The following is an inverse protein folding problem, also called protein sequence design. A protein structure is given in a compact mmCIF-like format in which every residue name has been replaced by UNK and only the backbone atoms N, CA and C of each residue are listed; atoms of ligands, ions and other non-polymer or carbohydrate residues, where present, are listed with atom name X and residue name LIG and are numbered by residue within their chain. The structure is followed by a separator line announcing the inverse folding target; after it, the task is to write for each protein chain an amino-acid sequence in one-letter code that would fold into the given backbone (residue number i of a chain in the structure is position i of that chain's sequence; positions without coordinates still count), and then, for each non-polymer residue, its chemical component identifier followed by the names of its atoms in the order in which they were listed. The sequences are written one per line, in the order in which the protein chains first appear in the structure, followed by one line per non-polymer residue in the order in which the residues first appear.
data_IF_850479085883
#
_entry.id   IF_850479085883
#
_cell.length_a   1.000
_cell.length_b   1.000
_cell.length_c   1.000
_cell.angle_alpha   90.00
_cell.angle_beta   90.00
_cell.angle_gamma   90.00
#
_symmetry.space_group_name_H-M   'P 1'
#
loop_
_entity.id
_entity.type
_entity.pdbx_description
1 polymer ?
#
# COMPACT_ATOMS: atom_id res chain seq x y z
N UNK A 1 80.90 -21.74 36.47
CA UNK A 1 79.65 -21.60 36.31
C UNK A 1 79.26 -22.92 35.02
N UNK A 2 78.57 -23.55 35.24
CA UNK A 2 78.10 -25.13 34.18
C UNK A 2 77.43 -24.63 33.61
N UNK A 3 77.10 -24.40 32.45
CA UNK A 3 76.31 -24.33 31.38
C UNK A 3 75.08 -24.91 31.57
N UNK A 4 73.53 -23.93 32.24
CA UNK A 4 72.55 -24.53 32.21
C UNK A 4 71.76 -24.79 30.84
N UNK A 5 72.35 -25.64 30.14
CA UNK A 5 71.91 -25.54 28.80
C UNK A 5 71.89 -27.37 28.34
N UNK A 6 72.08 -27.88 28.92
CA UNK A 6 72.74 -29.39 29.54
C UNK A 6 70.96 -30.20 29.92
N UNK A 7 70.26 -29.76 30.37
CA UNK A 7 68.95 -29.92 30.91
C UNK A 7 68.01 -30.59 29.94
N UNK A 8 67.80 -30.06 28.92
CA UNK A 8 66.22 -30.16 28.12
C UNK A 8 66.44 -31.46 26.98
N UNK A 9 67.19 -32.01 26.59
CA UNK A 9 67.51 -32.86 25.35
C UNK A 9 68.18 -34.18 26.28
N UNK A 10 67.25 -35.00 26.09
CA UNK A 10 68.54 -36.69 26.41
C UNK A 10 68.53 -37.16 25.23
N UNK A 11 69.63 -37.00 24.96
CA UNK A 11 70.40 -37.54 23.94
C UNK A 11 70.70 -39.09 24.92
N UNK A 12 69.52 -40.33 24.29
CA UNK A 12 69.65 -41.92 24.80
C UNK A 12 70.20 -42.49 23.37
N UNK A 13 71.81 -42.95 24.24
CA UNK A 13 72.15 -43.81 23.62
C UNK A 13 71.32 -45.46 23.22
N UNK A 14 71.00 -46.02 22.31
CA UNK A 14 70.48 -47.37 22.99
C UNK A 14 71.74 -48.77 22.09
N UNK A 15 71.48 -49.74 22.33
CA UNK A 15 72.36 -51.15 22.70
C UNK A 15 71.38 -51.98 22.30
N UNK A 16 71.45 -53.35 21.35
CA UNK A 16 70.85 -53.96 20.72
C UNK A 16 71.18 -55.41 21.08
N UNK A 17 70.35 -56.17 21.31
CA UNK A 17 71.09 -57.51 22.32
C UNK A 17 72.23 -58.25 21.02
N UNK A 18 72.19 -57.84 19.83
CA UNK A 18 73.14 -58.45 18.65
C UNK A 18 74.33 -57.83 18.18
N UNK A 19 74.47 -56.78 18.69
CA UNK A 19 75.80 -56.06 18.40
C UNK A 19 75.81 -55.05 17.58
N UNK A 20 74.66 -55.27 16.33
CA UNK A 20 74.94 -54.24 15.56
C UNK A 20 73.22 -53.04 15.63
N UNK A 21 73.53 -52.06 16.11
CA UNK A 21 73.00 -50.95 15.69
C UNK A 21 73.70 -49.59 16.48
N UNK A 22 74.58 -48.83 16.09
CA UNK A 22 75.09 -47.14 17.00
C UNK A 22 74.27 -46.33 16.54
N UNK A 23 73.03 -45.85 17.25
CA UNK A 23 72.41 -44.38 16.96
C UNK A 23 72.83 -43.89 18.47
N UNK A 24 72.77 -42.38 18.34
CA UNK A 24 71.93 -41.60 19.28
C UNK A 24 70.86 -40.95 19.01
N UNK A 25 69.96 -41.04 19.97
CA UNK A 25 68.46 -40.30 19.06
C UNK A 25 68.56 -39.28 20.37
N UNK A 26 68.15 -37.69 19.26
CA UNK A 26 67.67 -37.21 20.62
C UNK A 26 66.19 -37.20 20.85
N UNK A 27 65.86 -37.81 21.56
CA UNK A 27 64.51 -37.19 22.10
C UNK A 27 64.19 -35.97 23.23
N UNK A 28 62.90 -35.22 22.63
CA UNK A 28 62.33 -34.61 23.14
C UNK A 28 60.87 -34.90 24.09
N UNK A 29 60.89 -35.12 25.65
CA UNK A 29 59.50 -36.04 25.89
C UNK A 29 58.36 -34.85 25.83
N UNK A 30 58.66 -33.58 25.91
CA UNK A 30 57.52 -32.06 25.96
C UNK A 30 58.23 -31.32 24.98
N UNK A 31 57.31 -30.84 24.08
CA UNK A 31 58.52 -29.91 22.87
C UNK A 31 57.82 -28.45 23.65
N UNK A 32 58.64 -27.49 24.18
CA UNK A 32 58.32 -26.24 24.43
C UNK A 32 58.79 -25.41 23.42
N UNK A 33 58.73 -24.01 23.16
CA UNK A 33 58.79 -22.97 22.59
C UNK A 33 60.49 -23.07 21.96
N UNK A 34 61.34 -22.85 23.07
CA UNK A 34 62.66 -23.04 22.98
C UNK A 34 63.46 -24.39 22.16
N UNK A 35 62.11 -25.47 22.27
CA UNK A 35 62.89 -26.62 21.18
C UNK A 35 62.33 -26.25 19.34
N UNK A 36 62.07 -25.36 19.26
CA UNK A 36 61.50 -24.89 17.60
C UNK A 36 62.68 -24.65 16.96
N UNK A 37 62.92 -25.00 15.86
CA UNK A 37 64.01 -24.97 14.96
C UNK A 37 64.31 -26.22 14.33
N UNK A 38 65.54 -25.66 13.54
CA UNK A 38 65.91 -26.43 12.39
C UNK A 38 66.85 -27.84 13.24
N UNK A 39 66.55 -29.23 12.60
CA UNK A 39 67.50 -30.12 13.29
C UNK A 39 68.19 -30.68 12.43
N UNK A 40 69.60 -31.32 12.82
CA UNK A 40 70.09 -32.25 11.94
C UNK A 40 70.14 -33.46 12.43
N UNK A 41 69.72 -34.70 11.00
CA UNK A 41 70.21 -36.34 11.47
C UNK A 41 71.42 -36.78 10.85
N UNK A 42 72.50 -36.99 11.41
CA UNK A 42 73.53 -37.17 10.82
C UNK A 42 73.54 -39.03 11.18
N UNK A 43 73.81 -39.53 9.61
CA UNK A 43 74.17 -40.84 9.89
C UNK A 43 75.02 -41.62 9.09
N UNK A 44 75.99 -41.93 10.06
CA UNK A 44 77.35 -42.30 9.79
C UNK A 44 77.48 -43.81 9.67
N UNK A 45 77.96 -43.99 8.27
CA UNK A 45 78.70 -45.48 7.98
C UNK A 45 80.02 -45.71 7.50
N UNK A 46 80.96 -46.57 7.63
CA UNK A 46 82.16 -46.83 7.08
C UNK A 46 81.70 -46.14 5.76
N UNK A 47 82.81 -44.92 5.37
CA UNK A 47 83.05 -44.41 3.77
C UNK A 47 82.19 -44.07 3.36
N UNK A 48 80.63 -43.41 4.25
CA UNK A 48 79.67 -42.64 3.60
C UNK A 48 79.01 -41.69 4.60
N UNK A 49 78.61 -40.91 5.11
CA UNK A 49 77.62 -39.67 5.58
C UNK A 49 76.80 -39.45 5.05
N UNK A 50 75.75 -39.57 5.56
CA UNK A 50 74.02 -39.17 5.06
C UNK A 50 73.54 -38.09 5.98
N UNK A 51 73.45 -36.60 5.47
CA UNK A 51 72.71 -35.59 7.37
C UNK A 51 71.37 -35.68 6.26
N UNK A 52 70.53 -35.57 6.99
CA UNK A 52 68.74 -35.28 6.95
C UNK A 52 68.46 -34.27 7.73
N UNK A 53 67.78 -32.95 7.01
CA UNK A 53 67.46 -31.88 8.09
C UNK A 53 65.90 -32.25 8.19
N UNK A 54 65.81 -31.86 9.53
CA UNK A 54 64.04 -32.42 9.86
C UNK A 54 64.17 -30.92 10.80
N UNK A 55 62.95 -29.97 10.78
CA UNK A 55 62.47 -28.70 11.17
C UNK A 55 61.17 -29.15 12.57
N UNK A 56 61.13 -29.05 13.34
CA UNK A 56 60.29 -28.84 14.48
C UNK A 56 59.53 -27.40 14.25
N UNK A 57 58.25 -26.97 13.63
CA UNK A 57 57.48 -25.64 13.86
C UNK A 57 56.39 -25.59 14.50
N UNK A 58 55.84 -24.23 15.22
CA UNK A 58 55.06 -24.15 15.90
C UNK A 58 53.99 -24.02 14.66
N UNK A 59 52.70 -25.09 14.99
CA UNK A 59 51.12 -25.41 14.07
C UNK A 59 50.28 -24.87 14.97
N UNK A 60 50.69 -23.61 14.47
CA UNK A 60 49.22 -22.15 14.86
C UNK A 60 47.89 -22.89 13.82
N UNK A 61 47.24 -23.23 14.26
CA UNK A 61 45.72 -24.18 14.08
C UNK A 61 45.24 -22.40 14.28
N UNK A 62 44.93 -21.62 13.70
CA UNK A 62 44.11 -20.59 13.27
C UNK A 62 43.02 -21.32 13.11
N UNK A 63 42.02 -21.40 13.70
CA UNK A 63 40.29 -21.51 13.45
C UNK A 63 39.95 -20.17 13.45
N UNK A 64 39.57 -20.28 11.77
CA UNK A 64 39.12 -19.00 11.36
C UNK A 64 37.54 -19.16 11.95
N UNK A 65 37.14 -18.49 12.42
CA UNK A 65 35.89 -18.16 13.17
C UNK A 65 34.68 -18.09 11.84
N UNK A 66 34.54 -18.53 11.31
CA UNK A 66 33.21 -18.23 9.68
C UNK A 66 32.22 -18.67 11.04
N UNK A 67 31.85 -16.89 10.81
CA UNK A 67 30.28 -17.32 12.04
C UNK A 67 29.22 -17.66 11.68
N UNK A 68 28.96 -18.76 11.49
CA UNK A 68 27.90 -19.83 10.98
C UNK A 68 26.78 -19.26 10.49
N UNK A 69 26.45 -17.80 10.83
CA UNK A 69 24.88 -17.22 10.15
C UNK A 69 25.69 -15.72 10.38
N UNK A 70 26.05 -14.71 8.92
CA UNK A 70 26.07 -13.79 9.48
C UNK A 70 24.65 -13.17 8.17
N UNK A 71 23.72 -13.08 9.64
CA UNK A 71 22.33 -12.55 9.08
C UNK A 71 22.58 -10.80 9.14
N UNK A 72 22.51 -10.82 7.86
CA UNK A 72 23.09 -9.75 7.04
C UNK A 72 21.70 -8.21 7.58
N UNK A 73 22.39 -8.15 8.80
CA UNK A 73 21.14 -7.28 10.08
C UNK A 73 21.51 -5.66 9.23
N UNK A 74 22.68 -5.29 8.76
CA UNK A 74 22.44 -3.99 7.83
C UNK A 74 21.73 -4.05 6.52
N UNK A 75 21.89 -5.34 5.99
CA UNK A 75 20.76 -5.55 4.39
C UNK A 75 19.13 -5.24 4.70
N UNK A 76 18.87 -5.97 6.24
CA UNK A 76 17.69 -5.88 7.03
C UNK A 76 17.15 -4.65 7.69
N UNK A 77 18.36 -3.80 8.17
CA UNK A 77 18.10 -2.64 8.59
C UNK A 77 17.81 -1.74 7.51
N UNK A 78 18.53 -1.66 6.57
CA UNK A 78 18.23 -1.13 5.04
C UNK A 78 16.85 -1.14 4.35
N UNK A 79 16.59 -2.10 4.28
CA UNK A 79 15.50 -2.96 4.07
C UNK A 79 13.78 -1.99 4.79
N UNK A 80 14.58 -2.39 6.06
CA UNK A 80 13.27 -2.03 7.07
C UNK A 80 13.02 -0.32 6.94
N UNK A 81 14.11 0.11 6.86
CA UNK A 81 13.76 1.38 6.73
C UNK A 81 13.61 2.14 5.27
N UNK A 82 13.86 1.57 4.48
CA UNK A 82 13.15 1.90 2.87
C UNK A 82 11.42 1.35 2.86
N UNK A 83 11.18 0.62 3.94
CA UNK A 83 9.66 0.26 3.64
C UNK A 83 9.30 0.85 4.61
N UNK A 84 9.32 1.68 5.58
CA UNK A 84 9.01 2.27 6.82
C UNK A 84 9.04 4.04 5.81
N UNK A 85 9.95 4.09 5.42
CA UNK A 85 9.85 5.37 4.00
C UNK A 85 8.54 5.06 2.93
N UNK A 86 8.57 4.28 2.24
CA UNK A 86 7.45 4.01 1.35
C UNK A 86 6.29 4.03 2.29
N UNK A 87 5.67 3.44 3.68
CA UNK A 87 5.01 3.35 4.11
C UNK A 87 4.39 4.81 4.57
N UNK A 88 5.19 5.77 5.16
CA UNK A 88 4.99 6.91 5.68
C UNK A 88 4.85 8.11 4.18
N UNK A 89 5.45 7.40 3.07
CA UNK A 89 5.20 8.19 1.67
C UNK A 89 3.85 7.82 1.57
N UNK A 90 3.33 6.66 1.33
CA UNK A 90 1.53 6.01 1.35
C UNK A 90 0.79 7.12 2.27
N UNK A 91 1.47 7.03 3.18
CA UNK A 91 0.22 8.16 4.84
C UNK A 91 0.03 9.44 4.86
N UNK A 92 1.36 10.10 3.83
CA UNK A 92 1.11 11.47 3.08
C UNK A 92 0.26 11.50 2.10
N UNK A 93 0.44 10.31 1.09
CA UNK A 93 -0.60 10.68 -0.35
C UNK A 93 -1.93 10.16 0.56
N UNK A 94 -1.75 9.30 1.00
CA UNK A 94 -3.51 9.34 1.47
C UNK A 94 -3.98 10.42 2.15
N UNK A 95 -3.08 11.19 2.99
CA UNK A 95 -3.97 12.19 4.05
C UNK A 95 -3.83 13.38 3.09
N UNK A 96 -2.96 13.20 1.90
CA UNK A 96 -3.15 14.79 0.84
C UNK A 96 -4.49 14.18 -0.34
N UNK A 97 -4.36 13.35 -0.87
CA UNK A 97 -4.76 12.67 -1.82
C UNK A 97 -5.92 11.55 -1.58
N UNK A 98 -6.31 11.42 -0.54
CA UNK A 98 -7.41 10.34 -0.35
C UNK A 98 -8.13 10.34 -1.02
N UNK A 99 -9.28 11.70 -0.85
CA UNK A 99 -10.30 11.83 -1.90
C UNK A 99 -10.11 11.10 -3.17
N UNK A 100 -8.75 12.37 -3.49
CA UNK A 100 -8.91 12.15 -4.96
C UNK A 100 -8.70 10.57 -5.58
N UNK A 101 -7.28 9.68 -5.10
CA UNK A 101 -6.95 8.50 -5.26
C UNK A 101 -8.78 7.53 -4.76
N UNK A 102 -9.31 7.93 -3.82
CA UNK A 102 -10.30 7.20 -3.16
C UNK A 102 -11.58 7.01 -4.68
N UNK A 103 -12.07 8.49 -5.24
CA UNK A 103 -12.63 8.32 -6.77
C UNK A 103 -12.30 7.74 -7.41
N UNK A 104 -10.88 8.16 -7.47
CA UNK A 104 -10.27 7.27 -8.81
C UNK A 104 -10.36 5.42 -8.97
N UNK A 105 -9.68 4.94 -7.75
CA UNK A 105 -10.12 3.13 -7.20
C UNK A 105 -11.75 3.01 -7.60
N UNK A 106 -12.07 3.89 -7.19
CA UNK A 106 -14.20 3.25 -6.74
C UNK A 106 -14.57 3.53 -8.61
N UNK A 107 -13.77 4.64 -9.47
CA UNK A 107 -14.31 5.12 -10.74
C UNK A 107 -13.57 3.82 -11.73
N UNK A 108 -12.33 3.38 -11.42
CA UNK A 108 -11.73 2.63 -12.48
C UNK A 108 -12.24 1.00 -11.76
N UNK A 109 -12.67 0.81 -10.90
CA UNK A 109 -12.82 -0.75 -9.97
C UNK A 109 -14.43 -1.10 -9.93
N UNK A 110 -15.30 -0.03 -10.00
CA UNK A 110 -17.02 -0.07 -9.80
C UNK A 110 -17.02 -0.60 -11.37
N UNK A 111 -18.00 -1.48 -11.27
CA UNK A 111 -19.18 -1.67 -12.46
C UNK A 111 -19.79 -1.22 -12.81
N UNK A 112 -20.27 -0.33 -13.93
CA UNK A 112 -20.74 0.50 -14.64
C UNK A 112 -22.46 -0.46 -14.10
N UNK A 113 -23.29 0.25 -13.63
CA UNK A 113 -24.75 0.13 -13.04
C UNK A 113 -25.75 0.31 -14.40
N UNK A 114 -25.42 -0.66 -15.74
CA UNK A 114 -26.22 -0.37 -16.85
C UNK A 114 -27.04 -1.11 -16.57
N UNK A 115 -27.43 -2.19 -16.33
CA UNK A 115 -28.73 -3.17 -16.56
C UNK A 115 -29.82 -3.11 -15.21
N UNK A 116 -29.52 -1.73 -14.57
CA UNK A 116 -31.09 -1.91 -13.68
C UNK A 116 -31.83 -1.24 -14.17
N UNK A 117 -32.53 -1.00 -15.25
CA UNK A 117 -33.64 -0.36 -15.83
C UNK A 117 -33.72 0.92 -15.33
N UNK A 118 -33.14 1.58 -14.68
CA UNK A 118 -32.97 2.97 -14.69
C UNK A 118 -32.29 3.75 -15.95
N UNK A 119 -33.43 4.80 -16.05
CA UNK A 119 -32.77 5.89 -17.25
C UNK A 119 -32.27 6.87 -16.76
N UNK A 120 -31.59 7.16 -15.67
CA UNK A 120 -30.99 8.04 -15.45
C UNK A 120 -30.08 8.07 -14.10
N UNK A 121 -28.62 8.66 -14.04
CA UNK A 121 -27.78 8.75 -13.16
C UNK A 121 -27.97 9.56 -11.63
N UNK A 122 -28.62 10.69 -11.85
CA UNK A 122 -28.76 11.05 -10.70
C UNK A 122 -30.10 12.61 -10.94
N UNK A 123 -30.65 12.30 -9.84
CA UNK A 123 -32.11 12.87 -9.90
C UNK A 123 -31.61 14.46 -9.34
N UNK A 124 -30.83 15.72 -9.97
CA UNK A 124 -31.05 16.93 -8.90
C UNK A 124 -32.45 17.25 -8.38
N UNK A 125 -32.80 17.67 -6.84
CA UNK A 125 -33.55 18.26 -6.26
C UNK A 125 -33.90 19.59 -5.77
N UNK A 126 -33.79 20.46 -6.52
CA UNK A 126 -33.86 22.13 -5.97
C UNK A 126 -35.04 23.15 -5.50
N UNK A 127 -33.79 23.76 -5.06
CA UNK A 127 -35.58 25.18 -4.85
C UNK A 127 -35.22 26.03 -5.80
N UNK A 128 -36.45 26.76 -6.21
CA UNK A 128 -36.73 27.89 -7.55
C UNK A 128 -35.87 29.21 -7.04
N UNK A 129 -35.51 29.02 -5.84
CA UNK A 129 -34.14 30.15 -5.47
C UNK A 129 -33.12 29.89 -5.78
N UNK A 130 -33.03 28.55 -5.50
CA UNK A 130 -31.47 27.88 -5.72
C UNK A 130 -31.26 27.22 -7.06
N UNK A 131 -31.97 27.49 -7.94
CA UNK A 131 -31.96 27.11 -9.67
C UNK A 131 -31.04 27.39 -10.54
N UNK A 132 -30.23 28.64 -9.90
CA UNK A 132 -28.96 28.99 -10.46
C UNK A 132 -27.96 28.18 -10.40
N UNK A 133 -27.50 27.94 -9.06
CA UNK A 133 -26.61 26.61 -8.49
C UNK A 133 -26.76 25.41 -8.93
N UNK A 134 -28.02 24.93 -8.45
CA UNK A 134 -28.21 23.57 -8.94
C UNK A 134 -28.28 22.95 -10.70
N UNK A 135 -28.81 24.07 -11.26
CA UNK A 135 -29.03 23.91 -12.51
C UNK A 135 -27.67 24.70 -13.65
N UNK A 136 -26.94 25.49 -13.25
CA UNK A 136 -25.92 26.47 -14.19
C UNK A 136 -24.68 25.81 -13.30
N UNK A 137 -24.89 25.42 -12.09
CA UNK A 137 -22.70 25.13 -11.53
C UNK A 137 -23.45 23.45 -11.48
N UNK A 138 -24.38 22.59 -10.53
CA UNK A 138 -24.48 21.58 -10.27
C UNK A 138 -24.68 20.79 -11.35
N UNK A 139 -25.49 20.80 -11.92
CA UNK A 139 -26.06 19.73 -13.75
C UNK A 139 -25.18 20.39 -14.39
N UNK A 140 -24.39 21.49 -14.57
CA UNK A 140 -23.88 21.59 -15.63
C UNK A 140 -22.15 20.62 -15.74
N UNK A 141 -21.90 20.79 -14.66
CA UNK A 141 -20.87 20.14 -14.06
C UNK A 141 -20.62 18.92 -14.00
N UNK A 142 -22.36 18.37 -13.56
CA UNK A 142 -22.31 17.00 -13.83
C UNK A 142 -22.09 16.12 -14.75
N UNK A 143 -22.75 16.91 -15.70
CA UNK A 143 -22.89 16.17 -17.17
C UNK A 143 -22.26 16.64 -18.31
N UNK A 144 -21.07 17.88 -17.67
CA UNK A 144 -19.98 17.93 -19.05
C UNK A 144 -18.34 17.51 -18.28
N UNK A 145 -18.36 17.78 -17.02
CA UNK A 145 -17.07 17.35 -16.62
C UNK A 145 -16.91 15.93 -16.02
N UNK A 146 -18.07 15.14 -15.36
CA UNK A 146 -18.16 13.97 -15.10
C UNK A 146 -19.37 12.83 -15.88
N UNK A 147 -19.95 13.22 -16.98
CA UNK A 147 -20.85 12.52 -17.72
C UNK A 147 -21.47 11.68 -17.09
N UNK A 148 -22.40 12.40 -16.34
CA UNK A 148 -23.73 11.97 -15.50
C UNK A 148 -25.25 12.12 -16.34
N UNK A 149 -25.40 11.86 -16.65
CA UNK A 149 -26.81 11.69 -17.35
C UNK A 149 -27.98 12.30 -15.82
N UNK A 150 -27.85 13.51 -15.58
CA UNK A 150 -28.84 13.93 -14.86
C UNK A 150 -29.94 14.73 -15.27
N UNK A 151 -30.86 14.61 -14.49
CA UNK A 151 -32.48 14.66 -14.35
C UNK A 151 -32.89 15.83 -13.32
N UNK A 152 -33.44 17.06 -13.46
CA UNK A 152 -33.36 18.57 -12.28
C UNK A 152 -34.84 18.20 -12.64
N UNK A 153 -35.64 18.05 -10.81
CA UNK A 153 -36.93 18.80 -10.88
C UNK A 153 -37.03 19.70 -8.79
N UNK A 154 -37.85 20.72 -9.42
CA UNK A 154 -38.29 21.38 -8.27
C UNK A 154 -38.82 20.76 -7.44
N UNK A 155 -38.80 21.26 -6.19
CA UNK A 155 -38.82 21.09 -5.10
C UNK A 155 -40.36 21.43 -4.79
N UNK A 156 -41.53 20.68 -4.71
CA UNK A 156 -43.12 20.90 -4.69
C UNK A 156 -43.05 21.92 -3.15
N UNK A 157 -43.90 22.94 -3.48
CA UNK A 157 -44.03 23.61 -2.34
C UNK A 157 -44.68 22.70 -1.21
N UNK A 158 -44.36 23.06 -0.09
CA UNK A 158 -44.84 22.25 1.30
C UNK A 158 -44.92 21.16 1.22
N UNK A 159 -43.39 20.76 1.44
CA UNK A 159 -43.13 19.29 1.86
C UNK A 159 -44.02 18.11 1.25
N UNK A 160 -44.56 18.41 0.07
CA UNK A 160 -45.34 17.20 -0.74
C UNK A 160 -44.07 16.58 -1.31
N UNK A 161 -43.01 16.18 -1.06
CA UNK A 161 -41.41 15.25 -1.88
C UNK A 161 -42.48 14.10 -2.22
N UNK A 162 -42.91 13.41 -1.74
CA UNK A 162 -43.64 11.87 -2.28
C UNK A 162 -44.30 12.13 -3.98
N UNK A 163 -44.66 13.49 -4.14
CA UNK A 163 -44.76 13.15 -5.90
C UNK A 163 -43.37 13.32 -6.57
N UNK A 164 -42.49 13.35 -6.03
CA UNK A 164 -41.07 13.21 -6.58
C UNK A 164 -40.40 11.54 -6.50
N UNK A 165 -41.68 10.54 -5.95
CA UNK A 165 -41.34 9.20 -5.90
C UNK A 165 -40.94 8.59 -7.25
N UNK A 166 -42.00 9.09 -8.48
CA UNK A 166 -42.10 8.54 -9.54
C UNK A 166 -40.86 8.77 -10.28
N UNK A 167 -40.03 10.34 -10.28
CA UNK A 167 -39.47 10.11 -11.00
C UNK A 167 -37.78 9.73 -10.07
N UNK A 168 -37.71 9.16 -8.81
CA UNK A 168 -36.98 8.99 -7.58
C UNK A 168 -36.52 7.41 -8.31
N UNK A 169 -37.28 7.15 -8.48
CA UNK A 169 -37.20 5.35 -8.86
C UNK A 169 -37.19 5.08 -9.81
N UNK A 170 -36.71 6.19 -11.28
CA UNK A 170 -36.34 6.32 -12.37
C UNK A 170 -35.10 6.28 -11.98
N UNK A 171 -34.61 7.27 -10.99
CA UNK A 171 -32.95 7.68 -11.02
C UNK A 171 -32.21 6.17 -10.18
N UNK A 172 -30.55 6.34 -10.29
CA UNK A 172 -29.89 5.60 -9.68
C UNK A 172 -29.57 6.46 -8.20
N UNK A 173 -29.53 7.62 -7.90
CA UNK A 173 -29.15 8.59 -6.56
C UNK A 173 -29.93 9.41 -6.81
N UNK A 174 -30.51 10.23 -5.92
CA UNK A 174 -31.40 11.55 -5.34
C UNK A 174 -30.38 12.66 -5.01
N UNK A 175 -30.49 13.63 -5.55
CA UNK A 175 -29.39 14.75 -4.97
C UNK A 175 -30.32 16.19 -4.39
N UNK A 176 -30.39 16.29 -2.83
CA UNK A 176 -31.31 17.15 -3.20
C UNK A 176 -30.31 18.47 -3.00
N UNK A 177 -30.43 19.79 -3.21
CA UNK A 177 -29.60 20.77 -3.06
C UNK A 177 -30.86 21.71 -2.05
N UNK A 178 -30.02 21.81 -0.92
CA UNK A 178 -31.06 22.51 0.61
C UNK A 178 -30.14 23.42 0.86
N UNK A 179 -31.18 24.36 0.97
CA UNK A 179 -30.77 25.67 1.60
C UNK A 179 -32.36 26.33 2.46
N UNK A 180 -31.72 27.70 3.01
CA UNK A 180 -33.10 28.19 3.76
C UNK A 180 -34.57 28.62 2.88
N UNK A 181 -34.48 28.30 1.59
CA UNK A 181 -35.48 28.65 0.75
C UNK A 181 -36.17 27.17 0.07
N UNK A 182 -35.14 26.03 0.50
CA UNK A 182 -36.07 24.56 0.74
C UNK A 182 -37.14 24.76 1.50
N UNK A 183 -36.96 25.17 2.81
CA UNK A 183 -38.24 25.17 3.46
C UNK A 183 -38.46 26.34 3.96
N UNK A 184 -39.02 26.96 2.84
CA UNK A 184 -39.51 28.18 2.95
C UNK A 184 -39.47 29.43 4.18
N UNK A 185 -38.04 29.20 3.98
CA UNK A 185 -37.22 30.27 4.90
C UNK A 185 -37.27 29.90 6.54
N UNK A 186 -37.94 28.95 7.14
CA UNK A 186 -37.95 28.12 8.37
C UNK A 186 -36.93 27.58 8.97
N UNK A 187 -35.70 27.76 8.61
CA UNK A 187 -34.58 26.98 8.42
C UNK A 187 -33.93 26.57 10.39
N UNK A 188 -35.25 25.71 10.80
CA UNK A 188 -34.79 24.84 11.94
C UNK A 188 -34.94 23.67 12.21
N UNK A 189 -34.35 23.12 13.03
CA UNK A 189 -33.55 21.79 13.01
C UNK A 189 -35.14 20.84 13.08
N UNK A 190 -36.15 21.47 13.46
CA UNK A 190 -37.18 20.68 13.04
C UNK A 190 -37.62 20.18 11.89
N UNK A 191 -37.73 21.23 11.10
CA UNK A 191 -38.36 21.62 9.50
C UNK A 191 -37.11 20.90 9.13
N UNK A 192 -36.05 20.98 9.25
CA UNK A 192 -34.61 20.52 8.19
C UNK A 192 -34.81 19.09 8.53
N UNK A 193 -35.19 18.74 9.73
CA UNK A 193 -34.83 17.24 10.12
C UNK A 193 -36.39 16.25 9.26
N UNK A 194 -37.60 17.13 9.79
CA UNK A 194 -39.17 16.35 8.56
C UNK A 194 -38.26 16.28 7.12
N UNK A 195 -38.22 17.95 6.42
CA UNK A 195 -37.69 17.89 5.10
C UNK A 195 -36.56 16.73 4.62
N UNK A 196 -35.47 16.29 5.70
CA UNK A 196 -34.61 15.35 5.22
C UNK A 196 -35.05 13.87 5.11
N UNK A 197 -36.17 13.52 6.29
CA UNK A 197 -36.65 12.30 6.48
C UNK A 197 -37.82 12.40 5.38
N UNK A 198 -38.14 12.86 4.41
CA UNK A 198 -39.68 12.82 3.21
C UNK A 198 -38.72 12.67 2.46
N UNK A 199 -37.16 12.78 2.20
CA UNK A 199 -36.39 12.46 1.48
C UNK A 199 -36.12 11.24 0.97
N UNK A 200 -35.41 11.13 2.46
CA UNK A 200 -35.04 10.15 2.51
C UNK A 200 -36.15 8.92 2.62
N UNK A 201 -37.25 9.12 2.00
CA UNK A 201 -38.17 7.98 2.00
C UNK A 201 -38.99 7.68 0.82
N UNK A 202 -38.20 8.31 0.01
CA UNK A 202 -38.43 7.88 -1.16
C UNK A 202 -37.72 6.68 -2.10
N UNK A 203 -36.82 6.18 -1.04
CA UNK A 203 -36.59 4.43 -1.23
C UNK A 203 -35.41 4.31 -2.77
N UNK A 204 -34.51 5.82 -2.41
CA UNK A 204 -33.80 5.40 -3.70
C UNK A 204 -32.58 6.39 -2.25
N UNK A 205 -31.17 5.96 -2.64
CA UNK A 205 -29.94 6.55 -1.89
C UNK A 205 -29.94 8.19 -2.22
N UNK A 206 -30.03 8.64 -1.11
CA UNK A 206 -30.42 10.12 -1.20
C UNK A 206 -29.10 10.67 -0.24
N UNK A 207 -28.84 11.87 -1.26
CA UNK A 207 -27.23 12.82 -0.88
C UNK A 207 -27.91 14.28 -0.88
N UNK A 208 -27.74 14.65 0.09
CA UNK A 208 -28.03 16.05 0.63
C UNK A 208 -26.76 16.99 0.31
N UNK A 209 -26.90 17.90 -0.80
CA UNK A 209 -26.16 19.36 -0.76
C UNK A 209 -26.19 20.30 -0.26
N UNK A 210 -25.78 20.99 0.88
CA UNK A 210 -26.20 22.41 1.88
C UNK A 210 -25.69 23.09 1.35
N UNK A 211 -26.30 24.07 0.98
CA UNK A 211 -25.41 25.54 0.79
C UNK A 211 -25.32 26.23 1.65
N UNK A 212 -25.73 26.19 2.78
CA UNK A 212 -25.89 26.67 4.32
C UNK A 212 -25.49 26.03 5.54
N UNK A 213 -24.88 26.75 6.22
CA UNK A 213 -24.75 25.69 7.79
C UNK A 213 -26.01 25.28 8.24
N UNK A 214 -26.14 23.70 8.39
CA UNK A 214 -27.47 23.46 9.04
C UNK A 214 -27.20 23.83 10.63
N UNK A 215 -28.71 24.00 10.70
CA UNK A 215 -28.41 24.59 12.11
C UNK A 215 -28.31 23.29 12.94
N UNK A 216 -27.42 24.33 14.16
CA UNK A 216 -26.94 23.55 14.93
C UNK A 216 -27.93 23.31 16.13
N UNK A 217 -28.26 22.46 16.71
CA UNK A 217 -29.36 23.02 18.01
C UNK A 217 -28.20 22.35 18.95
N UNK A 218 -27.70 23.71 19.98
CA UNK A 218 -27.50 23.64 21.29
C UNK A 218 -27.97 21.98 22.47
N UNK A 219 -28.99 22.39 21.82
CA UNK A 219 -29.89 21.06 22.68
C UNK A 219 -30.04 19.93 21.53
N UNK A 220 -29.30 18.84 21.22
CA UNK A 220 -29.93 17.98 20.26
C UNK A 220 -31.13 17.39 20.73
N UNK A 221 -31.90 17.86 20.28
CA UNK A 221 -33.67 17.90 20.68
C UNK A 221 -33.70 16.28 19.24
N UNK A 222 -34.04 15.33 20.19
CA UNK A 222 -34.12 14.29 19.22
C UNK A 222 -36.42 14.11 19.49
N UNK A 223 -36.34 13.70 18.37
CA UNK A 223 -38.00 13.60 17.63
C UNK A 223 -38.74 12.75 18.31
N UNK A 224 -39.60 12.75 18.19
CA UNK A 224 -40.67 11.58 18.50
C UNK A 224 -40.01 10.19 18.37
N UNK A 225 -39.34 9.99 17.52
CA UNK A 225 -38.55 8.73 17.32
C UNK A 225 -37.31 8.91 17.84
N UNK A 226 -36.79 9.29 18.53
CA UNK A 226 -35.22 9.34 19.17
C UNK A 226 -34.11 9.56 18.34
N UNK A 227 -34.60 10.24 17.39
CA UNK A 227 -33.35 10.57 16.04
C UNK A 227 -33.01 11.74 16.39
N UNK A 228 -31.74 12.11 16.31
CA UNK A 228 -31.41 14.11 16.40
C UNK A 228 -31.12 14.16 14.72
N UNK A 229 -31.26 15.06 14.48
CA UNK A 229 -30.37 15.68 12.94
C UNK A 229 -29.04 15.19 12.50
N UNK A 230 -28.09 14.96 13.74
CA UNK A 230 -27.17 14.76 13.84
C UNK A 230 -26.64 13.08 13.28
N UNK A 231 -27.80 12.48 13.59
CA UNK A 231 -27.65 11.21 13.11
C UNK A 231 -28.51 10.91 12.06
N UNK A 232 -28.95 11.39 11.96
CA UNK A 232 -29.69 12.09 10.26
C UNK A 232 -28.79 12.00 8.66
N UNK A 233 -28.46 13.32 9.85
CA UNK A 233 -27.43 13.92 8.56
C UNK A 233 -25.58 12.82 8.01
N UNK A 234 -25.70 12.43 9.57
CA UNK A 234 -24.96 10.94 9.23
C UNK A 234 -24.95 9.46 8.53
N UNK A 235 -26.69 9.48 7.81
CA UNK A 235 -26.79 8.37 7.59
C UNK A 235 -27.18 8.87 5.98
N UNK A 236 -27.85 9.92 6.00
CA UNK A 236 -27.83 10.75 4.47
C UNK A 236 -26.42 10.91 4.04
N UNK A 237 -25.76 11.40 4.55
CA UNK A 237 -24.31 11.31 3.91
C UNK A 237 -24.54 13.41 2.87
N UNK A 238 -25.16 13.76 4.22
CA UNK A 238 -24.69 15.29 4.07
C UNK A 238 -23.33 15.85 3.47
N UNK A 239 -23.20 17.14 2.37
CA UNK A 239 -22.72 17.63 1.97
C UNK A 239 -22.79 19.07 2.11
N UNK A 240 -21.83 20.00 3.10
CA UNK A 240 -21.68 21.28 3.00
C UNK A 240 -20.85 22.03 1.69
N UNK A 241 -21.57 22.57 0.90
CA UNK A 241 -20.54 23.23 0.20
C UNK A 241 -20.35 24.26 0.21
N UNK A 242 -18.70 24.54 0.43
CA UNK A 242 -18.19 25.36 0.74
C UNK A 242 -17.66 26.25 -0.70
N UNK A 243 -17.66 27.36 -0.73
CA UNK A 243 -17.40 27.91 -2.33
C UNK A 243 -15.76 27.88 -2.71
N UNK A 244 -15.11 27.90 -1.10
CA UNK A 244 -13.79 28.29 -0.99
C UNK A 244 -12.70 26.53 -1.09
N UNK A 245 -13.36 25.40 -0.93
CA UNK A 245 -13.25 23.83 -0.81
C UNK A 245 -13.84 23.17 -1.73
N UNK A 246 -13.75 24.13 -3.68
CA UNK A 246 -15.04 23.21 -4.59
C UNK A 246 -14.52 21.57 -5.11
N UNK A 247 -12.86 21.74 -5.22
CA UNK A 247 -12.41 20.41 -5.41
C UNK A 247 -12.87 19.40 -4.72
N UNK A 248 -12.46 19.52 -3.01
CA UNK A 248 -12.75 18.31 -2.16
C UNK A 248 -14.50 17.85 -1.79
N UNK A 249 -15.29 19.10 -2.33
CA UNK A 249 -16.70 19.12 -2.54
C UNK A 249 -17.19 18.01 -3.67
N UNK A 250 -16.56 18.12 -5.03
CA UNK A 250 -16.75 17.83 -5.82
C UNK A 250 -16.15 16.44 -5.72
N UNK A 251 -15.02 15.78 -4.91
CA UNK A 251 -14.09 14.81 -4.61
C UNK A 251 -15.26 14.11 -3.94
N UNK A 252 -16.02 14.73 -3.03
CA UNK A 252 -16.68 13.91 -1.80
C UNK A 252 -18.26 13.83 -2.52
N UNK A 253 -19.16 14.50 -3.19
CA UNK A 253 -19.96 14.46 -4.32
C UNK A 253 -19.64 13.08 -5.21
N UNK A 254 -18.76 12.81 -5.98
CA UNK A 254 -18.89 11.90 -6.56
C UNK A 254 -18.41 10.03 -5.80
N UNK A 255 -17.96 10.73 -4.90
CA UNK A 255 -17.25 9.48 -4.00
C UNK A 255 -19.01 8.70 -3.49
N UNK A 256 -19.85 9.63 -3.49
CA UNK A 256 -21.50 9.15 -3.19
C UNK A 256 -22.55 8.97 -3.95
N UNK A 257 -22.48 9.55 -5.73
CA UNK A 257 -22.63 9.12 -6.82
C UNK A 257 -22.21 7.86 -7.67
N UNK A 258 -23.09 7.06 -8.55
CA UNK A 258 -22.77 6.45 -8.64
C UNK A 258 -21.32 6.27 -9.88
N UNK A 259 -20.63 5.05 -10.50
CA UNK A 259 -19.62 5.17 -11.11
C UNK A 259 -19.51 5.81 -12.43
N UNK A 260 -18.78 6.43 -12.81
CA UNK A 260 -18.70 7.28 -14.09
C UNK A 260 -18.90 6.34 -14.98
N UNK A 261 -19.87 6.99 -16.29
CA UNK A 261 -19.70 6.54 -17.38
C UNK A 261 -18.04 6.91 -18.23
N UNK A 262 -17.89 5.83 -19.08
CA UNK A 262 -16.88 6.05 -19.84
C UNK A 262 -17.35 6.24 -20.96
N UNK A 263 -16.93 7.55 -21.36
CA UNK A 263 -17.41 8.14 -22.75
C UNK A 263 -16.86 6.81 -23.44
N UNK A 264 -17.67 7.01 -24.89
CA UNK A 264 -17.39 5.76 -25.93
C UNK A 264 -16.05 5.63 -27.05
N UNK A 265 -15.62 7.02 -26.49
CA UNK A 265 -14.43 7.02 -27.26
C UNK A 265 -13.40 6.42 -26.71
N UNK A 266 -13.02 6.08 -25.11
CA UNK A 266 -12.46 4.80 -24.34
C UNK A 266 -12.60 3.27 -24.30
N UNK A 267 -13.48 3.12 -24.63
CA UNK A 267 -14.01 1.80 -25.25
C UNK A 267 -13.50 1.51 -26.25
N UNK A 268 -13.76 2.19 -27.77
CA UNK A 268 -12.89 2.06 -28.73
C UNK A 268 -11.20 2.00 -28.65
N UNK A 269 -10.70 2.57 -27.50
CA UNK A 269 -9.29 2.68 -27.77
C UNK A 269 -8.66 0.85 -26.59
N UNK A 270 -9.78 0.78 -25.76
CA UNK A 270 -9.76 -0.38 -24.82
C UNK A 270 -10.28 -1.98 -26.01
N UNK A 271 -10.96 -1.51 -26.99
CA UNK A 271 -10.60 -2.69 -27.88
C UNK A 271 -9.71 -2.90 -29.05
N UNK A 272 -9.39 -1.91 -29.86
CA UNK A 272 -8.57 -1.65 -30.64
C UNK A 272 -7.28 -1.93 -29.67
N UNK A 273 -7.03 -1.58 -28.59
CA UNK A 273 -5.86 -2.02 -27.58
C UNK A 273 -5.54 -3.37 -27.68
N UNK A 274 -7.05 -3.65 -27.12
CA UNK A 274 -6.90 -5.61 -27.47
C UNK A 274 -6.57 -6.31 -28.23
N UNK A 275 -7.13 -5.83 -29.82
CA UNK A 275 -6.83 -6.36 -31.20
C UNK A 275 -5.45 -6.58 -30.99
N UNK A 276 -4.87 -4.93 -31.16
CA UNK A 276 -3.33 -4.71 -31.73
C UNK A 276 -2.29 -5.61 -30.84
N UNK A 277 -2.96 -6.11 -29.35
CA UNK A 277 -1.99 -7.17 -28.58
C UNK A 277 -2.33 -8.39 -29.19
N UNK A 278 -3.31 -8.62 -29.51
CA UNK A 278 -3.66 -10.12 -30.18
C UNK A 278 -2.62 -10.24 -31.53
N UNK A 279 -2.69 -9.35 -32.10
CA UNK A 279 -1.64 -9.68 -33.28
C UNK A 279 -0.51 -9.43 -33.74
N UNK A 280 0.00 -8.61 -32.66
CA UNK A 280 1.72 -8.79 -32.21
C UNK A 280 2.36 -10.43 -32.08
N UNK A 281 1.64 -10.83 -30.84
CA UNK A 281 1.20 -12.46 -30.57
C UNK A 281 1.59 -13.20 -32.14
N UNK A 282 0.24 -13.11 -32.63
CA UNK A 282 0.19 -13.92 -33.80
C UNK A 282 1.46 -13.75 -34.45
N UNK A 283 1.77 -12.51 -34.98
CA UNK A 283 3.13 -12.29 -35.61
C UNK A 283 4.72 -12.79 -35.40
N UNK A 284 4.78 -13.02 -33.92
CA UNK A 284 5.88 -13.50 -33.43
C UNK A 284 6.07 -15.03 -33.47
N UNK A 285 4.87 -15.83 -33.27
CA UNK A 285 5.21 -17.12 -34.18
C UNK A 285 5.25 -18.00 -34.91
N UNK A 286 4.68 -17.07 -36.48
CA UNK A 286 4.88 -17.02 -37.74
C UNK A 286 6.48 -17.19 -38.18
N UNK A 287 7.60 -16.36 -37.56
CA UNK A 287 8.85 -15.96 -37.47
C UNK A 287 9.66 -17.71 -37.08
N UNK A 288 8.81 -18.29 -36.48
CA UNK A 288 10.41 -19.50 -36.06
C UNK A 288 10.09 -20.98 -36.75
N UNK A 289 8.63 -20.70 -37.63
CA UNK A 289 8.74 -22.45 -38.73
C UNK A 289 9.14 -22.23 -39.78
N UNK A 290 9.69 -21.15 -40.06
CA UNK A 290 10.65 -21.26 -41.18
C UNK A 290 12.39 -21.30 -40.81
N UNK A 291 12.85 -22.08 -40.11
CA UNK A 291 13.67 -22.42 -39.72
C UNK A 291 13.81 -23.70 -39.49
N UNK A 292 13.28 -24.72 -40.37
CA UNK A 292 13.61 -25.99 -40.68
C UNK A 292 13.55 -26.45 -41.89
#
# INVERSE_FOLDING_TARGET
MKSEKDKIHKLRRLYREDGQTFGTYLMIPEVRMEDFGDYICIISNPGNTIERQVSVREKTEYEEYVNPNPVPVGRMILIMSAILFVALAIIILYLQYGLKFQVHIKDSFTRLEENDGKSCDVLIVYSPKDSEVALGVLMETLEKHYNYKCTARELPPNTRYSELKDEAQKCRRVLAVFSPAAVNENWDTNNVQQALKQLQSLGTKFVCVALSNLPKSENEVKNSQGETLASLTRSIGVILWERKQDDKFWYSLRLRLPAKRKTECEETKQLTQGENNLRLNSSSQESLDNLV
#
